data_IF_869952990695
#
_entry.id   IF_869952990695
#
_cell.length_a   1.000
_cell.length_b   1.000
_cell.length_c   1.000
_cell.angle_alpha   90.00
_cell.angle_beta   90.00
_cell.angle_gamma   90.00
#
_symmetry.space_group_name_H-M   'P 1'
#
loop_
_entity.id
_entity.type
_entity.pdbx_description
1 polymer ?
#
# COMPACT_ATOMS: atom_id res chain seq x y z
N UNK A 1 -1.16 -1.18 -7.80
CA UNK A 1 0.48 -0.82 -8.50
C UNK A 1 0.92 -0.05 -7.31
N UNK A 2 1.96 0.00 -7.22
CA UNK A 2 2.85 0.71 -6.12
C UNK A 2 3.01 2.34 -6.41
N UNK A 3 2.85 3.01 -7.63
CA UNK A 3 3.17 4.35 -8.03
C UNK A 3 1.64 4.83 -8.74
N UNK A 4 0.11 4.50 -7.56
CA UNK A 4 -0.92 4.61 -8.60
C UNK A 4 -1.28 6.49 -8.39
N UNK A 5 -0.59 7.20 -7.71
CA UNK A 5 -0.32 8.90 -7.63
C UNK A 5 0.44 8.96 -9.11
N UNK A 6 1.58 9.04 -8.54
CA UNK A 6 2.13 9.04 -10.10
C UNK A 6 1.55 9.10 -11.82
N UNK A 7 0.69 7.39 -11.50
CA UNK A 7 0.15 6.81 -12.63
C UNK A 7 -0.95 7.65 -13.43
N UNK A 8 -1.89 7.93 -12.05
CA UNK A 8 -3.10 9.01 -12.05
C UNK A 8 -2.82 10.28 -12.71
N UNK A 9 -1.95 10.73 -11.86
CA UNK A 9 -1.20 11.98 -12.38
C UNK A 9 -0.81 12.56 -14.06
N UNK A 10 -0.07 11.53 -14.00
CA UNK A 10 0.75 11.44 -15.33
C UNK A 10 -0.95 11.91 -16.57
N UNK A 11 -1.99 10.80 -16.28
CA UNK A 11 -3.16 10.38 -17.48
C UNK A 11 -3.68 11.24 -17.43
N UNK A 12 -4.30 11.83 -15.94
CA UNK A 12 -4.86 13.61 -16.07
C UNK A 12 -4.26 14.64 -16.74
N UNK A 13 -2.88 14.49 -16.98
CA UNK A 13 -2.15 15.91 -17.43
C UNK A 13 -2.01 15.04 -19.04
N UNK A 14 -2.63 14.08 -19.15
CA UNK A 14 -2.77 13.80 -20.99
C UNK A 14 -1.43 13.09 -21.43
N UNK A 15 -0.28 13.24 -20.45
CA UNK A 15 0.98 12.59 -20.30
C UNK A 15 1.60 11.06 -21.13
N UNK A 16 2.25 10.78 -21.98
CA UNK A 16 2.57 9.50 -21.95
C UNK A 16 3.62 8.62 -21.53
N UNK A 17 3.44 7.65 -21.14
CA UNK A 17 4.94 7.02 -20.78
C UNK A 17 6.24 6.98 -21.52
N UNK A 18 6.11 6.97 -22.75
CA UNK A 18 7.24 7.62 -23.72
C UNK A 18 7.59 9.21 -23.48
N UNK A 19 6.58 9.89 -23.24
CA UNK A 19 7.00 11.34 -23.21
C UNK A 19 7.32 11.43 -21.42
N UNK A 20 7.84 10.85 -20.31
CA UNK A 20 8.30 10.08 -18.95
C UNK A 20 9.16 10.04 -19.29
N UNK A 21 9.37 8.93 -19.91
CA UNK A 21 10.80 8.13 -20.60
C UNK A 21 11.67 9.52 -20.84
N UNK A 22 11.33 10.11 -21.62
CA UNK A 22 12.16 11.07 -22.19
C UNK A 22 13.01 11.80 -21.38
N UNK A 23 11.78 12.63 -20.84
CA UNK A 23 12.36 13.72 -19.66
C UNK A 23 13.24 12.69 -18.55
N UNK A 24 13.14 11.51 -18.02
CA UNK A 24 14.21 10.52 -17.32
C UNK A 24 15.41 10.25 -18.39
N UNK A 25 15.41 10.72 -19.41
CA UNK A 25 16.50 10.14 -20.56
C UNK A 25 16.62 8.66 -20.29
N UNK A 26 15.44 8.16 -19.90
CA UNK A 26 15.64 6.58 -19.90
C UNK A 26 13.96 5.67 -21.13
N UNK A 27 14.54 4.49 -21.54
CA UNK A 27 13.47 4.23 -22.04
C UNK A 27 11.71 3.46 -21.47
N UNK A 28 10.92 4.01 -22.54
CA UNK A 28 9.20 3.55 -22.07
C UNK A 28 9.06 2.36 -21.29
N UNK A 29 9.90 1.29 -21.49
CA UNK A 29 9.84 -0.08 -20.42
C UNK A 29 10.43 0.23 -19.09
N UNK A 30 11.56 0.97 -19.10
CA UNK A 30 11.91 1.02 -17.36
C UNK A 30 11.15 2.23 -17.08
N UNK A 31 10.70 2.76 -17.54
CA UNK A 31 9.74 3.98 -16.65
C UNK A 31 8.37 3.30 -16.59
N UNK A 32 7.54 2.34 -17.42
CA UNK A 32 6.68 1.41 -16.90
C UNK A 32 7.18 0.58 -15.89
N UNK A 33 8.22 0.06 -15.84
CA UNK A 33 8.30 -0.68 -14.43
C UNK A 33 8.49 0.28 -13.11
N UNK A 34 9.04 1.75 -13.47
CA UNK A 34 9.27 2.24 -12.36
C UNK A 34 7.59 2.49 -11.88
N UNK A 35 6.43 2.58 -12.79
CA UNK A 35 5.52 3.44 -12.72
C UNK A 35 4.24 1.95 -12.11
N UNK A 36 5.28 0.93 -11.79
CA UNK A 36 4.04 -0.10 -11.60
C UNK A 36 5.17 -0.41 -10.38
N UNK A 37 6.15 0.22 -9.65
CA UNK A 37 7.52 -0.29 -8.51
C UNK A 37 8.03 -1.35 -8.46
N UNK A 38 8.31 -1.52 -9.81
CA UNK A 38 9.12 -2.82 -10.17
C UNK A 38 10.67 -2.16 -10.02
N UNK A 39 10.62 -1.38 -10.30
CA UNK A 39 12.29 -0.14 -9.87
C UNK A 39 12.05 0.65 -9.36
N UNK A 40 13.09 0.95 -8.28
CA UNK A 40 13.10 2.20 -7.41
C UNK A 40 12.69 4.14 -8.19
N UNK A 41 12.48 4.63 -8.23
CA UNK A 41 12.53 6.00 -8.73
C UNK A 41 13.66 6.47 -7.64
N UNK A 42 14.99 6.94 -8.14
CA UNK A 42 15.61 8.12 -6.98
C UNK A 42 15.35 9.18 -6.84
N UNK A 43 15.78 9.88 -5.97
CA UNK A 43 15.28 11.38 -5.60
C UNK A 43 15.54 12.37 -6.75
N UNK A 44 16.44 12.31 -7.40
CA UNK A 44 16.73 13.00 -8.56
C UNK A 44 15.43 12.94 -9.84
N UNK A 45 15.06 11.16 -9.43
CA UNK A 45 14.05 11.18 -10.91
C UNK A 45 12.63 11.93 -10.06
N UNK A 46 12.53 11.90 -9.08
CA UNK A 46 11.36 12.21 -8.48
C UNK A 46 10.74 13.85 -8.85
N UNK A 47 12.02 14.51 -8.35
CA UNK A 47 12.75 15.95 -8.52
C UNK A 47 11.67 16.03 -9.98
N UNK A 48 12.57 15.79 -11.31
CA UNK A 48 12.35 15.66 -12.67
C UNK A 48 10.54 15.26 -13.31
N UNK A 49 9.98 14.58 -12.62
CA UNK A 49 8.76 13.95 -12.68
C UNK A 49 7.74 15.20 -11.95
N UNK A 50 8.10 15.34 -10.49
CA UNK A 50 7.39 16.85 -10.11
C UNK A 50 7.64 17.72 -10.90
N UNK A 51 8.52 18.01 -11.79
CA UNK A 51 8.50 19.38 -12.51
C UNK A 51 7.94 19.22 -13.78
N UNK A 52 7.89 17.93 -14.20
CA UNK A 52 6.99 17.57 -15.67
C UNK A 52 5.79 17.70 -15.53
N UNK A 53 5.29 17.37 -13.61
CA UNK A 53 4.28 17.60 -13.40
C UNK A 53 3.15 18.31 -12.73
N UNK A 54 4.58 19.55 -12.73
CA UNK A 54 3.92 20.79 -12.20
C UNK A 54 3.24 19.99 -10.74
N UNK A 55 3.68 19.95 -9.77
CA UNK A 55 3.04 19.86 -8.90
C UNK A 55 4.32 19.05 -7.65
N UNK A 56 4.64 19.58 -6.25
CA UNK A 56 5.28 19.50 -5.72
C UNK A 56 5.99 17.35 -5.28
N UNK A 57 6.61 16.77 -5.10
CA UNK A 57 7.04 15.72 -4.70
C UNK A 57 6.25 15.20 -3.60
N UNK A 58 6.11 15.61 -2.98
CA UNK A 58 4.85 14.98 -2.13
C UNK A 58 3.37 14.85 -2.38
N UNK A 59 3.16 15.39 -3.71
CA UNK A 59 1.89 14.89 -4.45
C UNK A 59 2.20 13.75 -4.84
N UNK A 60 2.94 13.44 -5.93
CA UNK A 60 3.36 12.47 -6.71
C UNK A 60 4.24 10.96 -5.61
N UNK A 61 5.05 10.92 -4.99
CA UNK A 61 5.43 10.32 -4.40
C UNK A 61 4.42 9.99 -3.43
N UNK A 62 3.70 8.72 -3.39
CA UNK A 62 3.45 8.03 -2.09
C UNK A 62 4.56 8.07 -1.28
N UNK A 63 3.90 8.13 0.25
CA UNK A 63 4.44 7.92 1.12
C UNK A 63 5.00 6.28 1.50
N UNK A 64 6.31 5.96 0.91
CA UNK A 64 6.23 4.53 1.76
C UNK A 64 6.21 4.46 2.65
N UNK A 65 5.16 4.39 3.30
CA UNK A 65 4.87 3.83 4.57
C UNK A 65 5.04 2.25 4.94
N UNK A 66 6.27 2.21 4.72
CA UNK A 66 7.10 1.24 5.34
C UNK A 66 7.29 1.64 6.42
N UNK A 67 6.22 0.67 7.43
CA UNK A 67 6.26 1.00 8.64
C UNK A 67 7.21 -0.67 8.83
N UNK A 68 8.18 -0.13 9.97
CA UNK A 68 9.45 -1.08 10.29
C UNK A 68 8.85 -1.66 11.91
N UNK A 69 8.74 -2.67 11.89
CA UNK A 69 9.03 -3.72 13.63
C UNK A 69 10.24 -4.82 13.83
N UNK A 70 10.82 -4.19 14.36
CA UNK A 70 11.78 -4.96 14.90
C UNK A 70 11.15 -5.84 15.58
N UNK A 71 11.06 -7.01 15.42
CA UNK A 71 10.82 -8.35 16.62
C UNK A 71 12.21 -8.71 16.42
N UNK A 72 12.58 -8.63 18.22
CA UNK A 72 13.78 -8.64 18.26
C UNK A 72 13.85 -10.11 18.71
N UNK A 73 14.62 -11.18 17.97
CA UNK A 73 14.66 -12.89 17.94
C UNK A 73 15.08 -13.19 16.47
N UNK A 74 15.99 -13.37 15.97
CA UNK A 74 16.57 -14.44 15.41
C UNK A 74 17.59 -14.27 14.34
N UNK A 75 19.18 -13.94 14.43
CA UNK A 75 20.08 -14.03 13.66
C UNK A 75 19.68 -14.73 12.59
N UNK A 76 19.47 -14.05 11.41
CA UNK A 76 20.18 -14.21 9.99
C UNK A 76 20.15 -12.90 9.10
N UNK A 77 21.04 -12.42 8.32
CA UNK A 77 20.97 -11.73 7.48
C UNK A 77 20.54 -12.27 6.12
N UNK A 78 19.21 -11.72 6.04
CA UNK A 78 18.59 -12.00 4.89
C UNK A 78 17.86 -10.90 4.42
N UNK A 79 18.13 -9.99 3.98
CA UNK A 79 17.67 -8.73 2.80
C UNK A 79 16.02 -9.21 3.01
N UNK A 80 15.14 -9.29 3.68
CA UNK A 80 13.63 -9.54 3.69
C UNK A 80 13.17 -8.19 4.29
N UNK A 81 12.57 -7.29 3.58
CA UNK A 81 11.70 -5.99 3.59
C UNK A 81 10.93 -6.36 4.40
N UNK A 82 10.64 -6.56 5.73
CA UNK A 82 9.45 -6.98 6.45
C UNK A 82 9.13 -5.65 7.13
N UNK A 83 8.08 -5.42 6.15
CA UNK A 83 7.04 -4.38 6.35
C UNK A 83 6.17 -4.93 7.56
N UNK A 84 6.05 -3.26 8.90
CA UNK A 84 5.35 -3.59 10.03
C UNK A 84 3.95 -3.07 9.74
N UNK A 85 3.46 -2.86 10.95
CA UNK A 85 2.04 -2.78 10.62
C UNK A 85 1.68 -1.87 12.00
N UNK A 86 1.08 -1.14 11.88
CA UNK A 86 1.13 0.42 13.22
C UNK A 86 0.26 -0.25 13.90
N UNK A 87 0.55 -0.12 15.32
CA UNK A 87 -0.06 -0.86 16.38
C UNK A 87 -1.62 -0.32 16.98
N UNK A 88 -2.03 0.37 16.18
CA UNK A 88 -3.23 1.49 15.84
C UNK A 88 -4.32 0.33 15.04
N UNK A 89 -3.63 -0.15 13.90
CA UNK A 89 -4.42 -1.20 13.37
C UNK A 89 -4.87 -2.35 13.66
N UNK A 90 -2.99 -2.86 14.90
CA UNK A 90 -3.45 -4.37 15.44
C UNK A 90 -4.69 -4.28 16.45
N UNK A 91 -4.36 -3.25 17.20
CA UNK A 91 -5.52 -2.67 18.49
C UNK A 91 -6.98 -2.42 17.19
N UNK A 92 -7.19 -2.06 16.18
CA UNK A 92 -8.66 -1.82 15.90
C UNK A 92 -9.00 -3.43 15.49
N UNK A 93 -7.87 -4.30 14.86
CA UNK A 93 -7.90 -5.44 14.35
C UNK A 93 -8.64 -6.55 15.68
N UNK A 94 -7.80 -6.40 16.49
CA UNK A 94 -8.37 -7.26 17.84
C UNK A 94 -9.97 -6.83 18.66
N UNK A 95 -10.32 -5.49 18.88
CA UNK A 95 -11.34 -5.00 18.65
C UNK A 95 -12.42 -5.59 18.15
N UNK A 96 -11.90 -5.36 16.41
CA UNK A 96 -12.92 -6.08 15.82
C UNK A 96 -13.49 -7.61 15.56
N UNK A 97 -12.20 -8.22 15.84
CA UNK A 97 -12.07 -9.62 16.17
C UNK A 97 -13.35 -9.97 17.72
N UNK A 98 -13.14 -9.38 18.74
CA UNK A 98 -13.62 -9.41 19.71
C UNK A 98 -15.25 -9.16 19.40
N UNK A 99 -15.46 -8.11 18.89
CA UNK A 99 -16.73 -8.16 18.60
C UNK A 99 -17.17 -8.68 17.65
N UNK A 100 -17.15 -9.42 16.34
CA UNK A 100 -17.38 -10.77 15.35
C UNK A 100 -17.52 -11.56 16.57
N UNK A 101 -16.67 -12.65 17.54
CA UNK A 101 -16.63 -13.37 18.55
C UNK A 101 -18.01 -13.24 19.26
N UNK A 102 -18.20 -12.04 19.88
CA UNK A 102 -19.31 -11.58 20.75
C UNK A 102 -20.91 -11.99 20.20
N UNK A 103 -20.91 -10.97 18.54
CA UNK A 103 -22.04 -11.55 17.75
C UNK A 103 -22.01 -13.47 17.19
N UNK A 104 -21.04 -13.60 16.91
CA UNK A 104 -21.05 -15.37 16.56
C UNK A 104 -21.84 -16.13 17.51
N UNK A 105 -21.55 -15.91 18.93
CA UNK A 105 -22.13 -16.44 20.37
C UNK A 105 -23.60 -16.02 20.49
N UNK A 106 -23.65 -14.74 19.96
CA UNK A 106 -25.36 -14.29 20.05
C UNK A 106 -25.86 -15.08 19.20
N UNK A 107 -25.48 -15.67 18.20
CA UNK A 107 -25.99 -16.25 16.66
C UNK A 107 -26.12 -17.07 17.14
N UNK A 108 -25.58 -17.69 17.81
CA UNK A 108 -25.05 -19.58 17.76
C UNK A 108 -26.14 -19.80 18.91
N UNK A 109 -26.69 -18.97 20.16
CA UNK A 109 -28.01 -18.54 20.91
C UNK A 109 -29.20 -18.87 20.83
N UNK A 110 -29.53 -17.74 19.59
CA UNK A 110 -30.21 -17.54 18.94
C UNK A 110 -30.91 -18.29 18.35
N UNK A 111 -29.98 -19.70 17.65
CA UNK A 111 -30.32 -20.57 16.64
C UNK A 111 -30.50 -21.80 17.66
N UNK A 112 -30.29 -22.13 18.54
CA UNK A 112 -30.61 -22.76 19.44
C UNK A 112 -31.67 -22.61 20.26
N UNK A 113 -31.85 -21.58 20.64
CA UNK A 113 -33.09 -20.95 21.25
C UNK A 113 -34.30 -21.23 20.16
N UNK A 114 -34.30 -21.14 18.78
CA UNK A 114 -35.47 -21.10 17.68
C UNK A 114 -35.16 -22.56 16.89
N UNK A 115 -34.54 -23.55 17.13
CA UNK A 115 -34.43 -24.72 17.18
C UNK A 115 -35.38 -25.78 18.23
N UNK A 116 -35.11 -25.08 19.51
CA UNK A 116 -36.28 -25.58 20.37
C UNK A 116 -37.36 -25.49 20.96
N UNK A 117 -37.79 -24.04 20.17
CA UNK A 117 -39.06 -23.83 19.71
C UNK A 117 -40.09 -24.68 18.56
N UNK A 118 -38.76 -25.28 17.78
CA UNK A 118 -39.54 -25.74 16.66
C UNK A 118 -39.62 -27.83 17.06
N UNK A 119 -39.30 -27.68 18.19
CA UNK A 119 -39.41 -29.08 18.82
C UNK A 119 -40.81 -29.29 19.54
#
# INVERSE_FOLDING_TARGET
>A
MIQEKLRNLRKQKGISQEKMAKILATDTSNYSRKERGETRIHEDEWKKLADALQVPVEEIKEDDHKFSFNFDGSTFNDHVNYYSIPTSIIDSLHDYIKILKEQNELQKKEIEELKSKIK
#
